data_IF_483529467998
#
_entry.id   IF_483529467998
#
_cell.length_a   1.000
_cell.length_b   1.000
_cell.length_c   1.000
_cell.angle_alpha   90.00
_cell.angle_beta   90.00
_cell.angle_gamma   90.00
#
_symmetry.space_group_name_H-M   'P 1'
#
loop_
_entity.id
_entity.type
_entity.pdbx_description
1 polymer ?
#
# COMPACT_ATOMS: atom_id res chain seq x y z
N UNK A 1 -13.76 6.44 17.27
CA UNK A 1 -13.26 6.72 18.75
C UNK A 1 -13.06 5.44 20.01
N UNK A 2 -11.67 5.64 20.20
CA UNK A 2 -11.44 4.74 21.77
C UNK A 2 -11.06 5.49 22.95
N UNK A 3 -11.20 5.53 23.83
CA UNK A 3 -11.27 6.14 25.13
C UNK A 3 -9.70 6.01 25.54
N UNK A 4 -8.79 6.62 26.15
CA UNK A 4 -7.78 6.52 26.98
C UNK A 4 -6.65 5.91 26.14
N UNK A 5 -6.38 5.62 25.22
CA UNK A 5 -5.53 4.99 24.53
C UNK A 5 -4.37 5.45 24.76
N UNK A 6 -3.91 7.18 25.27
CA UNK A 6 -2.54 7.57 25.78
C UNK A 6 -2.90 6.84 26.85
N UNK A 7 -3.16 6.57 27.94
CA UNK A 7 -2.93 6.39 29.60
C UNK A 7 -2.02 5.35 29.54
N UNK A 8 -0.95 5.47 30.72
CA UNK A 8 -0.06 4.70 31.44
C UNK A 8 -0.51 3.52 31.30
N UNK A 9 -1.78 3.38 31.60
CA UNK A 9 -2.31 1.83 31.96
C UNK A 9 -2.98 1.40 31.12
N UNK A 10 -2.52 1.52 29.47
CA UNK A 10 -2.98 1.37 28.47
C UNK A 10 -2.08 0.75 27.21
N UNK A 11 -0.80 0.50 27.62
CA UNK A 11 0.47 0.39 26.59
C UNK A 11 0.20 -0.76 25.92
N UNK A 12 -0.09 -1.68 26.25
CA UNK A 12 -0.66 -2.66 24.95
C UNK A 12 -1.60 -2.48 23.79
N UNK A 13 -2.38 -1.02 24.67
CA UNK A 13 -3.60 -1.01 23.36
C UNK A 13 -2.85 0.11 21.99
N UNK A 14 -2.16 0.75 22.37
CA UNK A 14 -1.47 1.46 21.49
C UNK A 14 -0.58 0.59 20.15
N UNK A 15 0.18 0.01 20.60
CA UNK A 15 0.20 -1.16 19.83
C UNK A 15 -0.96 -1.86 18.69
N UNK A 16 -1.93 -1.67 19.37
CA UNK A 16 -3.22 -2.10 18.03
C UNK A 16 -3.49 -0.95 17.01
N UNK A 17 -2.61 0.62 17.34
CA UNK A 17 -2.99 1.35 16.50
C UNK A 17 -1.40 1.93 15.18
N UNK A 18 -0.52 0.74 15.33
CA UNK A 18 0.42 1.04 14.10
C UNK A 18 -0.37 1.13 12.86
N UNK A 19 0.23 1.26 11.97
CA UNK A 19 -0.18 1.38 10.16
C UNK A 19 -0.19 0.01 9.89
N UNK A 20 -1.14 -0.52 9.66
CA UNK A 20 -1.65 -2.01 8.49
C UNK A 20 -1.57 -2.98 9.75
N UNK A 21 -1.77 -3.10 11.19
CA UNK A 21 -1.88 -3.84 12.07
C UNK A 21 -3.30 -4.13 11.79
N UNK A 22 -3.83 -5.41 11.70
CA UNK A 22 -5.00 -6.46 11.30
C UNK A 22 -5.50 -6.99 12.52
N UNK A 23 -6.83 -5.89 12.77
CA UNK A 23 -7.42 -5.70 13.90
C UNK A 23 -9.19 -6.57 13.66
N UNK A 24 -9.75 -6.93 14.64
CA UNK A 24 -10.78 -7.47 15.31
C UNK A 24 -11.81 -6.12 16.11
N UNK A 25 -12.83 -5.90 15.44
CA UNK A 25 -13.26 -4.84 16.16
C UNK A 25 -15.09 -5.20 16.37
N UNK A 26 -15.01 -4.89 17.70
CA UNK A 26 -16.50 -4.79 17.95
C UNK A 26 -16.62 -3.21 18.26
N UNK A 27 -17.96 -2.92 17.10
CA UNK A 27 -18.06 -1.37 17.02
C UNK A 27 -20.01 -1.37 17.53
N UNK A 28 -20.06 -0.15 18.07
CA UNK A 28 -21.16 0.30 18.67
C UNK A 28 -21.38 0.99 17.53
N UNK A 29 -22.34 0.58 16.79
CA UNK A 29 -22.66 1.50 15.55
C UNK A 29 -24.11 1.82 15.39
N UNK A 30 -24.03 3.56 15.49
CA UNK A 30 -25.27 4.39 15.54
C UNK A 30 -25.45 5.33 14.21
N UNK A 31 -26.75 4.85 13.91
CA UNK A 31 -26.99 5.44 13.10
C UNK A 31 -27.06 6.94 12.79
N UNK A 32 -25.99 7.40 12.03
CA UNK A 32 -25.86 9.34 11.69
C UNK A 32 -24.95 9.72 12.82
N UNK A 33 -23.99 9.27 13.23
CA UNK A 33 -22.84 9.31 13.97
C UNK A 33 -21.70 9.32 12.96
N UNK A 34 -21.07 10.47 12.99
CA UNK A 34 -20.23 10.57 12.44
C UNK A 34 -18.69 10.09 12.20
N UNK A 35 -18.60 9.67 13.89
CA UNK A 35 -17.36 8.50 14.40
C UNK A 35 -18.43 7.13 15.33
N UNK A 36 -17.83 6.34 14.74
CA UNK A 36 -18.46 5.56 15.68
C UNK A 36 -17.85 4.70 17.07
N UNK A 37 -18.04 4.33 17.99
CA UNK A 37 -17.42 4.14 19.08
C UNK A 37 -16.73 2.64 18.90
N UNK A 38 -15.81 2.25 19.58
CA UNK A 38 -14.82 1.11 19.65
C UNK A 38 -15.32 0.37 20.97
N UNK A 39 -15.82 -0.80 21.25
CA UNK A 39 -15.91 -1.24 22.36
C UNK A 39 -15.05 -2.23 22.78
N UNK A 40 -14.33 -2.87 21.64
CA UNK A 40 -13.35 -3.77 21.62
C UNK A 40 -12.84 -3.98 20.35
N UNK A 41 -11.26 -3.84 21.23
CA UNK A 41 -10.49 -4.28 19.76
C UNK A 41 -9.56 -5.20 19.76
N UNK A 42 -9.17 -6.30 19.23
CA UNK A 42 -8.11 -7.46 19.40
C UNK A 42 -7.39 -7.56 18.27
N UNK A 43 -5.82 -8.01 18.24
CA UNK A 43 -5.30 -8.24 17.18
C UNK A 43 -5.89 -9.39 16.68
N UNK A 44 -5.94 -9.54 15.31
CA UNK A 44 -6.19 -10.67 14.46
C UNK A 44 -4.86 -11.32 14.25
N UNK A 45 -3.64 -10.67 13.87
CA UNK A 45 -2.74 -11.37 13.60
C UNK A 45 -1.62 -10.15 14.11
N UNK A 46 -0.77 -11.00 15.25
CA UNK A 46 0.86 -10.80 16.09
C UNK A 46 1.58 -11.05 14.56
N UNK A 47 1.96 -9.93 14.64
CA UNK A 47 3.25 -9.39 13.18
C UNK A 47 4.39 -9.49 13.97
N UNK A 48 5.38 -10.35 13.15
CA UNK A 48 7.01 -10.50 14.16
C UNK A 48 8.01 -9.62 12.85
N UNK A 49 7.72 -8.52 12.11
CA UNK A 49 8.27 -8.24 11.05
C UNK A 49 7.68 -6.36 10.81
N UNK A 50 6.84 -6.26 10.35
CA UNK A 50 5.98 -5.29 10.02
C UNK A 50 6.94 -4.13 11.24
N UNK A 51 6.43 -4.21 12.45
CA UNK A 51 7.03 -3.41 13.63
C UNK A 51 8.25 -2.91 13.57
N UNK A 52 9.00 -4.19 13.41
CA UNK A 52 10.43 -4.05 13.70
C UNK A 52 11.45 -3.84 12.83
N UNK A 53 11.08 -4.17 11.58
CA UNK A 53 12.10 -3.87 10.47
C UNK A 53 11.47 -2.56 10.06
N UNK A 54 12.71 -1.61 9.84
CA UNK A 54 12.17 -0.03 9.52
C UNK A 54 12.38 0.36 8.10
N UNK A 55 12.51 -0.88 7.08
CA UNK A 55 12.08 -0.72 5.59
C UNK A 55 10.28 -1.12 5.61
N UNK A 56 10.14 -2.39 6.09
CA UNK A 56 8.62 -3.10 6.43
C UNK A 56 7.60 -1.81 7.38
N UNK A 57 8.28 -1.16 8.07
CA UNK A 57 7.50 -0.53 8.90
C UNK A 57 7.43 1.42 7.84
N UNK A 58 8.42 1.68 7.23
CA UNK A 58 8.17 2.78 6.01
C UNK A 58 7.57 2.14 4.76
N UNK A 59 7.28 0.94 4.53
CA UNK A 59 6.54 0.45 3.09
C UNK A 59 5.12 0.61 3.79
N UNK A 60 5.45 0.54 5.46
CA UNK A 60 3.56 -0.28 6.25
C UNK A 60 2.72 1.49 6.32
N UNK A 61 3.92 2.60 5.93
CA UNK A 61 3.20 3.83 6.02
C UNK A 61 2.41 4.42 4.75
N UNK A 62 3.50 4.02 3.91
CA UNK A 62 3.21 4.30 2.46
C UNK A 62 1.68 3.83 2.13
N UNK A 63 1.67 2.42 2.26
CA UNK A 63 0.49 1.89 2.02
C UNK A 63 -0.55 2.01 2.63
N UNK A 64 -0.56 2.68 4.16
CA UNK A 64 -1.22 2.51 4.72
C UNK A 64 -2.14 4.69 4.25
N UNK A 65 -1.08 5.15 4.03
CA UNK A 65 -1.45 6.53 3.61
C UNK A 65 -2.14 6.42 1.67
N UNK A 66 -1.64 5.33 1.15
CA UNK A 66 -2.36 4.83 -0.09
C UNK A 66 -3.77 4.33 0.23
N UNK A 67 -4.21 3.44 0.88
CA UNK A 67 -4.77 3.26 1.62
C UNK A 67 -6.13 4.12 2.06
N UNK A 68 -5.12 5.21 2.92
CA UNK A 68 -6.53 6.59 3.00
C UNK A 68 -6.84 7.43 2.51
N UNK A 69 -6.38 6.53 0.96
CA UNK A 69 -6.50 7.94 -0.16
C UNK A 69 -7.37 7.22 -1.12
N UNK A 70 -8.04 5.86 -1.40
CA UNK A 70 -8.44 4.92 -2.03
C UNK A 70 -10.20 4.04 -1.34
N UNK A 71 -9.47 4.22 -0.07
CA UNK A 71 -10.93 3.88 0.59
C UNK A 71 -11.57 5.19 0.86
N UNK A 72 -13.16 5.45 0.73
CA UNK A 72 -13.64 6.18 0.95
C UNK A 72 -14.61 5.70 2.21
N UNK A 73 -15.44 6.24 2.82
CA UNK A 73 -16.32 6.20 3.63
C UNK A 73 -17.78 5.60 3.26
N UNK A 74 -17.83 4.28 3.63
CA UNK A 74 -19.17 3.26 3.55
C UNK A 74 -18.90 2.44 2.03
N UNK A 75 -17.28 2.51 1.73
CA UNK A 75 -16.96 1.52 0.97
C UNK A 75 -16.63 -0.29 1.53
N UNK A 76 -17.59 -0.50 1.08
CA UNK A 76 -17.68 -2.35 1.37
C UNK A 76 -17.17 -2.84 -0.02
N UNK A 77 -16.27 -3.42 0.07
CA UNK A 77 -15.65 -4.38 -0.67
C UNK A 77 -14.19 -5.29 -0.15
N UNK A 78 -15.37 -6.39 0.25
CA UNK A 78 -14.75 -7.84 0.75
C UNK A 78 -13.49 -8.19 0.13
N UNK A 79 -13.40 -8.51 -0.96
CA UNK A 79 -12.17 -8.82 -1.92
C UNK A 79 -11.38 -7.84 -1.86
N UNK A 80 -11.17 -6.79 -2.08
CA UNK A 80 -10.30 -5.81 -1.87
C UNK A 80 -9.68 -6.12 -0.06
N UNK A 81 -10.32 -6.21 0.32
CA UNK A 81 -10.66 -6.24 1.99
C UNK A 81 -9.26 -7.61 1.98
N UNK A 82 -9.44 -8.73 1.29
CA UNK A 82 -9.00 -9.93 1.31
C UNK A 82 -8.03 -9.82 0.75
N UNK A 83 -7.92 -9.32 -0.09
CA UNK A 83 -6.28 -8.50 -1.13
C UNK A 83 -5.48 -7.88 -0.37
N UNK A 84 -6.29 -7.46 0.73
CA UNK A 84 -4.89 -6.32 1.16
C UNK A 84 -4.56 -6.83 2.21
N UNK A 85 -5.30 -7.85 3.05
CA UNK A 85 -4.88 -8.79 4.29
C UNK A 85 -4.03 -9.65 3.50
N UNK A 86 -4.04 -10.26 2.01
CA UNK A 86 -2.60 -11.34 1.77
C UNK A 86 -1.38 -10.18 2.15
N UNK A 87 -1.46 -9.02 1.17
CA UNK A 87 0.06 -8.41 1.17
C UNK A 87 0.34 -8.09 2.21
N UNK A 88 -0.40 -7.68 3.51
CA UNK A 88 0.04 -6.99 4.50
C UNK A 88 0.78 -8.24 5.37
N UNK A 89 0.04 -9.47 5.27
CA UNK A 89 0.58 -11.02 5.83
C UNK A 89 1.85 -11.08 4.91
N UNK A 90 1.84 -10.92 3.59
CA UNK A 90 3.10 -11.29 3.09
C UNK A 90 4.38 -10.32 3.37
N UNK A 91 4.08 -9.05 3.55
CA UNK A 91 4.87 -8.28 4.04
C UNK A 91 5.50 -8.62 4.96
N UNK A 92 5.02 -9.32 5.95
CA UNK A 92 5.36 -9.57 7.35
C UNK A 92 6.48 -10.62 7.40
N UNK A 93 6.11 -11.14 6.33
CA UNK A 93 6.67 -12.81 6.23
C UNK A 93 7.68 -12.68 6.32
N UNK A 94 8.55 -14.06 6.47
CA UNK A 94 9.82 -14.27 7.15
C UNK A 94 10.67 -14.08 5.95
N UNK A 95 10.41 -14.85 4.71
CA UNK A 95 11.89 -14.97 3.93
C UNK A 95 11.40 -14.01 2.65
N UNK A 96 10.73 -13.05 2.88
CA UNK A 96 9.93 -12.12 1.77
C UNK A 96 10.60 -11.05 1.96
N UNK A 97 10.96 -10.66 0.48
CA UNK A 97 11.97 -9.04 0.30
C UNK A 97 11.24 -8.34 -0.53
N UNK A 98 11.42 -7.15 0.76
CA UNK A 98 10.31 -6.11 0.58
C UNK A 98 10.40 -5.24 -0.54
N UNK A 99 11.64 -4.82 -1.33
CA UNK A 99 12.22 -4.52 -2.50
C UNK A 99 11.39 -3.64 -3.74
N UNK A 100 10.44 -4.84 -3.82
CA UNK A 100 9.48 -4.38 -4.44
C UNK A 100 8.32 -4.27 -4.54
N UNK A 101 7.64 -4.74 -3.16
CA UNK A 101 6.32 -4.64 -2.72
C UNK A 101 5.64 -3.38 -2.92
N UNK A 102 6.04 -2.13 -2.75
CA UNK A 102 5.41 -0.54 -2.86
C UNK A 102 4.60 -0.85 -4.79
N UNK A 103 5.57 -1.40 -5.59
CA UNK A 103 4.93 -1.74 -7.10
C UNK A 103 4.12 -2.66 -6.59
N UNK A 104 4.28 -3.32 -6.66
CA UNK A 104 3.64 -4.70 -6.63
C UNK A 104 2.21 -4.53 -5.98
N UNK A 105 2.01 -3.55 -4.37
CA UNK A 105 1.01 -3.23 -3.99
C UNK A 105 0.42 -2.69 -4.97
N UNK A 106 0.98 -1.20 -5.03
CA UNK A 106 0.08 -0.48 -6.36
C UNK A 106 -0.63 -1.43 -7.78
N UNK A 107 0.57 -1.63 -8.41
CA UNK A 107 -0.33 -3.08 -9.70
C UNK A 107 -1.36 -3.59 -9.19
N UNK A 108 -1.36 -4.63 -8.21
CA UNK A 108 -2.32 -5.33 -7.52
C UNK A 108 -3.26 -4.97 -7.13
N UNK A 109 -3.45 -3.65 -6.52
CA UNK A 109 -4.78 -2.99 -5.88
C UNK A 109 -5.64 -1.87 -6.80
N UNK A 110 -4.86 -1.54 -7.84
CA UNK A 110 -5.45 -0.83 -9.59
C UNK A 110 -6.41 -1.41 -9.72
N UNK A 111 -6.09 -3.18 -9.77
CA UNK A 111 -7.06 -4.11 -10.08
C UNK A 111 -8.50 -4.54 -9.63
N UNK A 112 -8.35 -3.70 -8.02
CA UNK A 112 -9.31 -4.46 -7.04
C UNK A 112 -10.00 -2.87 -7.11
N UNK A 113 -9.40 -1.90 -7.94
CA UNK A 113 -9.98 -0.40 -7.62
C UNK A 113 -10.73 -0.63 -9.61
N UNK A 114 -10.47 -1.05 -10.24
CA UNK A 114 -10.93 -1.47 -11.87
C UNK A 114 -10.09 -0.87 -12.85
N UNK A 115 -8.98 0.02 -12.82
CA UNK A 115 -7.97 0.33 -13.70
C UNK A 115 -6.68 -0.36 -13.99
N UNK A 116 -6.82 -1.27 -13.89
CA UNK A 116 -5.23 -1.95 -13.77
C UNK A 116 -4.72 -1.75 -15.31
N UNK A 117 -3.64 -1.87 -15.90
CA UNK A 117 -3.30 -1.73 -17.15
C UNK A 117 -3.04 -2.93 -17.64
N UNK A 118 -3.74 -3.34 -19.02
CA UNK A 118 -3.52 -4.76 -19.77
C UNK A 118 -2.05 -4.99 -19.94
N UNK A 119 -1.17 -4.56 -19.73
CA UNK A 119 0.48 -4.30 -19.76
C UNK A 119 1.39 -2.90 -19.99
N UNK A 120 2.73 -2.80 -19.91
CA UNK A 120 3.46 -1.69 -19.77
C UNK A 120 2.96 -0.50 -20.71
N UNK A 121 2.73 -1.15 -21.69
CA UNK A 121 2.19 -0.05 -23.37
C UNK A 121 1.19 0.58 -23.34
N UNK A 122 -0.15 -0.20 -22.22
CA UNK A 122 -1.47 0.43 -22.17
C UNK A 122 -1.16 1.46 -21.10
N UNK A 123 -0.42 0.93 -19.79
CA UNK A 123 -0.03 1.95 -18.58
C UNK A 123 0.47 3.14 -18.98
N UNK A 124 1.82 3.26 -19.89
CA UNK A 124 2.21 4.49 -20.51
C UNK A 124 1.29 5.20 -21.42
N UNK A 125 0.44 4.64 -21.95
CA UNK A 125 -0.12 5.46 -23.24
C UNK A 125 -1.48 6.45 -22.45
N UNK A 126 -1.49 6.13 -20.85
CA UNK A 126 -2.48 7.04 -20.01
C UNK A 126 -1.58 8.24 -19.76
N UNK A 127 -0.24 8.07 -19.33
CA UNK A 127 0.32 9.02 -18.52
C UNK A 127 1.03 9.53 -19.16
N UNK A 128 1.06 11.53 -19.18
CA UNK A 128 1.77 12.15 -19.90
C UNK A 128 3.11 12.67 -19.74
N UNK A 129 3.84 11.32 -19.81
CA UNK A 129 5.52 11.93 -20.12
C UNK A 129 5.59 11.11 -21.55
N UNK A 130 7.31 11.88 -21.55
CA UNK A 130 7.98 11.31 -22.69
C UNK A 130 7.62 9.86 -23.28
N UNK A 131 6.91 9.01 -24.01
CA UNK A 131 7.64 7.92 -24.27
C UNK A 131 8.54 7.70 -25.27
N UNK A 132 9.60 8.93 -25.50
CA UNK A 132 10.71 8.50 -26.55
C UNK A 132 11.97 8.38 -25.74
N UNK A 133 12.57 7.64 -26.47
CA UNK A 133 14.44 7.46 -25.83
C UNK A 133 14.67 5.94 -24.94
N UNK A 134 16.41 6.33 -24.65
CA UNK A 134 16.50 5.21 -23.78
C UNK A 134 15.79 4.85 -22.56
N UNK A 135 15.37 6.01 -21.52
CA UNK A 135 15.18 5.98 -20.32
C UNK A 135 13.19 5.24 -20.49
N UNK A 136 12.08 5.67 -21.24
CA UNK A 136 11.43 4.99 -21.46
C UNK A 136 11.39 3.61 -22.08
N UNK A 137 12.10 3.28 -22.85
CA UNK A 137 12.09 1.99 -23.07
C UNK A 137 12.54 0.93 -21.83
N UNK A 138 13.71 1.79 -20.96
CA UNK A 138 14.39 0.99 -19.59
C UNK A 138 12.74 0.68 -19.00
N UNK A 139 12.02 1.96 -18.47
CA UNK A 139 10.39 2.24 -17.90
C UNK A 139 9.68 1.01 -18.73
N UNK A 140 9.36 0.71 -19.72
CA UNK A 140 8.66 0.00 -20.35
C UNK A 140 9.28 -1.58 -20.04
N UNK A 141 10.10 -2.06 -20.18
CA UNK A 141 10.71 -3.41 -19.83
C UNK A 141 10.71 -3.79 -18.75
N UNK A 142 11.31 -2.77 -17.77
CA UNK A 142 10.97 -3.22 -15.91
C UNK A 142 9.45 -3.34 -15.61
N UNK A 143 8.76 -2.17 -16.56
CA UNK A 143 7.39 -2.83 -15.35
C UNK A 143 6.70 -4.29 -16.99
N UNK A 144 7.45 -4.29 -17.44
CA UNK A 144 6.93 -5.77 -18.12
C UNK A 144 7.57 -7.06 -17.08
N UNK A 145 8.74 -6.99 -16.74
CA UNK A 145 9.19 -7.66 -16.17
C UNK A 145 8.75 -7.65 -14.22
N UNK A 146 7.91 -6.75 -14.22
CA UNK A 146 6.85 -6.59 -12.82
C UNK A 146 5.91 -7.08 -12.76
N UNK A 147 5.29 -7.35 -13.92
CA UNK A 147 4.09 -7.40 -14.40
C UNK A 147 3.78 -9.27 -14.80
N UNK A 148 4.90 -9.31 -15.60
CA UNK A 148 5.22 -11.59 -15.75
C UNK A 148 5.90 -11.85 -14.39
N UNK A 149 6.54 -11.13 -13.81
CA UNK A 149 6.85 -11.60 -12.31
C UNK A 149 5.89 -12.75 -11.33
N UNK A 150 6.61 -13.62 -11.00
CA UNK A 150 5.52 -14.37 -10.00
C UNK A 150 6.09 -14.35 -8.57
N UNK A 151 5.63 -14.08 -7.89
CA UNK A 151 5.77 -13.74 -6.26
C UNK A 151 7.17 -14.81 -5.81
N UNK A 152 7.17 -15.87 -5.90
CA UNK A 152 8.80 -16.67 -5.96
C UNK A 152 10.08 -16.14 -6.53
N UNK A 153 10.16 -15.49 -7.52
CA UNK A 153 10.52 -15.10 -8.75
C UNK A 153 11.05 -13.27 -9.09
N UNK A 154 11.34 -12.47 -8.05
CA UNK A 154 11.29 -11.30 -8.27
C UNK A 154 12.14 -10.43 -9.66
N UNK A 155 11.63 -9.75 -10.05
CA UNK A 155 12.76 -9.52 -11.27
C UNK A 155 13.97 -8.20 -10.39
N UNK A 156 15.58 -8.69 -10.75
CA UNK A 156 16.06 -7.45 -10.47
C UNK A 156 16.05 -5.99 -11.05
N UNK A 157 15.42 -4.92 -10.35
CA UNK A 157 14.96 -4.12 -10.72
C UNK A 157 16.12 -2.90 -10.28
N UNK A 158 16.85 -1.85 -10.79
CA UNK A 158 17.86 -0.83 -10.60
C UNK A 158 17.04 0.26 -9.83
N UNK A 159 17.89 0.88 -8.33
CA UNK A 159 17.26 1.52 -7.59
C UNK A 159 16.46 2.89 -8.19
N UNK A 160 17.22 3.48 -9.30
CA UNK A 160 17.17 4.70 -9.98
C UNK A 160 15.14 3.94 -10.95
N UNK A 161 15.14 2.91 -11.67
CA UNK A 161 14.36 2.46 -11.93
C UNK A 161 12.80 2.45 -11.20
N UNK A 162 13.42 2.10 -10.21
CA UNK A 162 12.26 1.38 -9.16
C UNK A 162 11.41 2.83 -8.63
N UNK A 163 12.22 3.70 -8.16
CA UNK A 163 11.66 5.20 -8.06
C UNK A 163 11.03 5.58 -9.05
N UNK A 164 11.23 5.86 -10.39
CA UNK A 164 10.60 6.58 -11.56
C UNK A 164 9.69 5.74 -11.40
N UNK A 165 9.26 4.17 -11.46
CA UNK A 165 8.36 3.59 -11.43
C UNK A 165 7.17 3.92 -10.85
N UNK A 166 7.82 3.86 -9.43
CA UNK A 166 7.00 4.24 -8.33
C UNK A 166 6.29 5.94 -8.84
N UNK A 167 6.72 6.60 -9.28
CA UNK A 167 6.28 7.74 -9.37
C UNK A 167 5.54 7.67 -11.25
N UNK A 168 5.87 7.15 -11.67
CA UNK A 168 4.78 6.70 -12.47
C UNK A 168 3.29 6.22 -12.25
N UNK A 169 3.51 5.21 -11.25
CA UNK A 169 2.53 4.82 -10.89
C UNK A 169 1.93 5.68 -9.72
N UNK A 170 2.26 6.26 -9.22
CA UNK A 170 1.53 7.55 -7.99
C UNK A 170 1.00 8.65 -9.33
N UNK A 171 1.57 9.04 -10.11
CA UNK A 171 0.76 9.68 -11.26
C UNK A 171 -0.93 8.91 -12.09
N UNK A 172 -0.43 7.36 -12.30
CA UNK A 172 -1.50 6.83 -12.92
C UNK A 172 -2.39 7.07 -11.72
N UNK A 173 -2.56 6.60 -10.54
CA UNK A 173 -3.35 6.56 -9.45
C UNK A 173 -3.98 8.05 -9.40
N UNK A 174 -3.02 9.28 -9.58
CA UNK A 174 -4.11 10.92 -9.68
C UNK A 174 -4.85 10.87 -10.83
N UNK A 175 -4.49 10.14 -12.36
CA UNK A 175 -5.40 10.29 -13.31
C UNK A 175 -6.50 9.23 -13.13
N UNK A 176 -6.00 8.41 -12.51
CA UNK A 176 -7.82 6.93 -12.17
C UNK A 176 -8.83 7.77 -11.19
N UNK A 177 -8.32 8.43 -10.15
CA UNK A 177 -8.55 8.79 -9.21
C UNK A 177 -8.71 10.44 -8.67
N UNK A 178 -9.92 10.52 -8.82
CA UNK A 178 -10.33 11.83 -7.85
C UNK A 178 -9.91 12.23 -6.72
N UNK A 179 -9.44 13.73 -6.57
CA UNK A 179 -8.95 14.00 -5.34
C UNK A 179 -7.96 12.74 -4.55
N UNK A 180 -6.82 11.97 -5.57
CA UNK A 180 -5.90 11.33 -4.69
C UNK A 180 -4.63 12.07 -4.04
N UNK A 181 -4.32 12.95 -4.58
CA UNK A 181 -3.80 14.42 -4.38
C UNK A 181 -2.30 13.89 -3.67
N UNK A 182 -1.27 13.98 -2.77
CA UNK A 182 0.16 14.23 -2.98
C UNK A 182 0.14 13.02 -1.70
N UNK A 183 1.61 12.40 -1.70
CA UNK A 183 1.98 11.25 -1.46
C UNK A 183 2.95 11.69 -0.17
N UNK A 184 3.18 12.26 0.99
CA UNK A 184 4.08 12.56 1.61
C UNK A 184 4.71 11.33 2.22
N UNK A 185 4.47 9.87 2.24
CA UNK A 185 5.38 9.02 2.62
C UNK A 185 5.90 8.57 1.90
N UNK A 186 5.94 8.65 0.46
CA UNK A 186 7.02 8.24 -0.64
C UNK A 186 8.08 8.94 -0.56
N UNK A 187 8.52 10.49 -0.07
CA UNK A 187 9.60 10.92 0.04
C UNK A 187 10.29 9.94 1.20
N UNK A 188 10.03 9.54 2.16
CA UNK A 188 10.45 8.93 3.02
C UNK A 188 10.76 7.07 2.83
N UNK A 189 9.57 6.55 2.24
CA UNK A 189 10.21 5.51 1.47
C UNK A 189 11.10 5.10 0.45
N UNK A 190 11.01 6.64 -0.72
CA UNK A 190 12.70 6.12 -1.40
C UNK A 190 13.88 6.59 -0.69
N UNK A 191 14.16 7.40 0.66
CA UNK A 191 15.47 6.99 1.43
C UNK A 191 15.83 5.57 1.53
N UNK A 192 14.41 4.95 2.09
CA UNK A 192 14.72 3.67 2.61
C UNK A 192 15.02 2.70 1.78
N UNK A 193 14.47 2.86 0.82
CA UNK A 193 14.35 1.58 -0.57
C UNK A 193 15.69 2.32 -1.99
N UNK A 194 16.78 3.16 -1.06
CA UNK A 194 17.65 3.96 -2.08
C UNK A 194 18.90 2.84 -2.22
#
# INVERSE_FOLDING_TARGET
MVNGVRSTKSSSKVALFQPLTLVDLVVYDKENANINRIAEIKSDSSFQRIPFDFIRSGISMFVAEIMGKVVYDNYQNELLFDHLRKQILTLDAEHYQPALFPLYFLISTSRYLGFEPEDAADFFLQLPVDQSGRIYNNKVQFLDQILESEDHSPPVIPGNAKRQLLDDWILFYKIHMDGFGEIKSLTVLRTLLS
#
